data_IF_028002455455
#
_entry.id   IF_028002455455
#
_cell.length_a   1.000
_cell.length_b   1.000
_cell.length_c   1.000
_cell.angle_alpha   90.00
_cell.angle_beta   90.00
_cell.angle_gamma   90.00
#
_symmetry.space_group_name_H-M   'P 1'
#
loop_
_entity.id
_entity.type
_entity.pdbx_description
1 polymer ?
#
# COMPACT_ATOMS: atom_id res chain seq x y z
N UNK A 1 81.03 -44.08 -30.13
CA UNK A 1 82.21 -43.13 -30.70
C UNK A 1 80.57 -41.90 -31.45
N UNK A 2 80.97 -40.69 -31.23
CA UNK A 2 80.72 -39.68 -32.05
C UNK A 2 79.34 -39.85 -33.13
N UNK A 3 78.57 -38.75 -33.12
CA UNK A 3 78.80 -37.35 -33.15
C UNK A 3 77.54 -36.17 -33.47
N UNK A 4 76.96 -35.32 -32.63
CA UNK A 4 76.09 -34.50 -32.90
C UNK A 4 74.55 -34.05 -34.04
N UNK A 5 74.30 -33.14 -34.15
CA UNK A 5 74.26 -32.03 -33.84
C UNK A 5 72.52 -31.55 -33.73
N UNK A 6 72.43 -30.58 -33.04
CA UNK A 6 72.04 -28.96 -33.33
C UNK A 6 70.14 -28.94 -33.93
N UNK A 7 69.41 -27.73 -33.61
CA UNK A 7 69.37 -27.01 -32.56
C UNK A 7 68.51 -26.40 -33.00
N UNK A 8 67.67 -25.98 -32.25
CA UNK A 8 66.23 -24.71 -31.93
C UNK A 8 65.29 -24.94 -33.50
N UNK A 9 64.15 -24.44 -32.66
CA UNK A 9 63.57 -23.20 -31.93
C UNK A 9 62.00 -22.87 -31.69
N UNK A 10 61.09 -22.48 -30.78
CA UNK A 10 60.23 -22.02 -30.80
C UNK A 10 59.31 -21.67 -31.57
N UNK A 11 58.21 -22.81 -31.39
CA UNK A 11 57.14 -22.52 -32.19
C UNK A 11 55.77 -22.54 -31.47
N UNK A 12 54.79 -21.33 -31.82
CA UNK A 12 53.78 -20.84 -30.95
C UNK A 12 53.03 -21.42 -30.90
N UNK A 13 52.12 -21.58 -29.52
CA UNK A 13 51.07 -22.21 -29.21
C UNK A 13 49.94 -21.40 -29.58
N UNK A 14 49.10 -21.43 -30.52
CA UNK A 14 47.45 -20.83 -30.93
C UNK A 14 47.02 -21.53 -30.24
N UNK A 15 46.18 -20.83 -28.79
CA UNK A 15 45.35 -21.39 -28.44
C UNK A 15 43.59 -20.44 -29.31
N UNK A 16 43.00 -21.38 -29.90
CA UNK A 16 41.68 -21.33 -30.74
C UNK A 16 41.17 -20.66 -29.22
N UNK A 17 40.56 -19.16 -29.70
CA UNK A 17 39.43 -18.80 -28.66
C UNK A 17 37.70 -19.57 -29.33
N UNK A 18 37.35 -20.25 -28.63
CA UNK A 18 35.99 -20.63 -29.02
C UNK A 18 35.05 -19.19 -28.17
N UNK A 19 34.46 -18.89 -29.14
CA UNK A 19 33.38 -17.96 -28.72
C UNK A 19 32.35 -18.72 -28.07
N UNK A 20 31.70 -19.10 -27.02
CA UNK A 20 30.85 -19.43 -26.35
C UNK A 20 29.92 -18.57 -26.78
N UNK A 21 29.24 -18.46 -27.48
CA UNK A 21 27.66 -17.82 -27.61
C UNK A 21 26.40 -18.07 -25.92
N UNK A 22 26.80 -17.39 -25.51
CA UNK A 22 25.92 -17.30 -24.21
C UNK A 22 24.54 -17.02 -24.47
N UNK A 23 23.77 -18.30 -24.87
CA UNK A 23 22.29 -18.63 -25.10
C UNK A 23 21.91 -17.83 -23.65
N UNK A 24 21.46 -16.33 -23.61
CA UNK A 24 20.38 -16.10 -23.01
C UNK A 24 18.91 -16.32 -22.58
N UNK A 25 19.09 -16.99 -21.72
CA UNK A 25 17.78 -17.87 -21.29
C UNK A 25 16.87 -16.68 -21.17
N UNK A 26 15.51 -16.92 -21.86
CA UNK A 26 14.71 -15.94 -21.69
C UNK A 26 13.87 -16.43 -19.65
N UNK A 27 14.45 -15.52 -19.32
CA UNK A 27 13.65 -15.38 -17.94
C UNK A 27 11.87 -15.49 -18.02
N UNK A 28 11.34 -15.75 -17.67
CA UNK A 28 10.02 -15.93 -18.27
C UNK A 28 9.48 -14.94 -16.90
N UNK A 29 8.64 -14.12 -17.66
CA UNK A 29 7.61 -12.98 -16.08
C UNK A 29 7.48 -13.90 -15.46
N UNK A 30 7.34 -14.58 -14.26
CA UNK A 30 6.30 -14.81 -13.19
C UNK A 30 5.52 -13.19 -12.92
N UNK A 31 3.75 -13.55 -13.35
CA UNK A 31 3.19 -12.75 -13.04
C UNK A 31 2.63 -12.95 -12.13
N UNK A 32 1.48 -12.30 -11.49
CA UNK A 32 1.16 -11.58 -9.98
C UNK A 32 1.23 -13.25 -9.19
N UNK A 33 1.63 -12.87 -7.93
CA UNK A 33 1.54 -13.91 -7.06
C UNK A 33 0.66 -14.95 -6.48
N UNK A 34 0.35 -16.12 -7.35
CA UNK A 34 -0.61 -16.81 -7.53
C UNK A 34 -1.57 -16.39 -8.77
N UNK A 35 -1.37 -15.37 -9.96
CA UNK A 35 -2.58 -15.02 -10.50
C UNK A 35 -1.23 -14.88 -12.36
N UNK A 36 -0.12 -14.81 -12.21
CA UNK A 36 0.36 -14.76 -13.43
C UNK A 36 1.33 -15.68 -13.90
N UNK A 37 1.28 -16.21 -15.42
CA UNK A 37 2.95 -16.81 -15.79
C UNK A 37 2.98 -18.13 -15.17
N UNK A 38 2.67 -19.45 -14.70
CA UNK A 38 2.78 -20.39 -13.63
C UNK A 38 2.14 -21.54 -14.69
N UNK A 39 2.59 -22.64 -14.55
CA UNK A 39 2.45 -24.12 -15.19
C UNK A 39 1.54 -24.41 -14.19
N UNK A 40 0.77 -24.02 -13.09
CA UNK A 40 -0.31 -24.48 -12.24
C UNK A 40 -1.79 -23.96 -12.51
N UNK A 41 -2.47 -25.00 -12.89
CA UNK A 41 -3.80 -25.26 -13.38
C UNK A 41 -4.80 -24.08 -12.61
N UNK A 42 -5.42 -23.50 -13.62
CA UNK A 42 -6.44 -22.75 -12.98
C UNK A 42 -7.77 -23.90 -12.69
N UNK A 43 -8.65 -23.79 -11.89
CA UNK A 43 -9.51 -24.34 -11.44
C UNK A 43 -10.66 -23.28 -11.23
N UNK A 44 -12.02 -22.95 -11.92
CA UNK A 44 -12.71 -22.67 -12.56
C UNK A 44 -14.26 -23.45 -11.86
N UNK A 45 -14.82 -22.24 -11.18
CA UNK A 45 -16.32 -22.92 -10.61
C UNK A 45 -17.03 -21.64 -11.00
N UNK A 46 -18.40 -22.60 -11.30
CA UNK A 46 -20.02 -21.27 -11.48
C UNK A 46 -20.73 -22.65 -11.42
N UNK A 47 -22.03 -21.54 -10.45
CA UNK A 47 -23.32 -22.33 -10.79
C UNK A 47 -24.33 -22.53 -11.71
N UNK A 48 -24.14 -21.66 -12.38
CA UNK A 48 -25.27 -21.61 -13.77
C UNK A 48 -24.07 -22.30 -15.01
N UNK A 49 -23.23 -21.67 -15.57
CA UNK A 49 -22.75 -21.80 -16.78
C UNK A 49 -21.37 -21.55 -16.97
N UNK A 50 -20.38 -22.45 -17.70
CA UNK A 50 -19.49 -22.12 -18.16
C UNK A 50 -19.19 -22.04 -20.15
N UNK A 51 -19.50 -20.89 -20.45
CA UNK A 51 -19.72 -21.00 -21.62
C UNK A 51 -18.17 -20.89 -22.75
N UNK A 52 -17.94 -21.25 -23.89
CA UNK A 52 -16.55 -20.99 -24.79
C UNK A 52 -17.32 -20.21 -26.23
N UNK A 53 -17.03 -19.27 -26.26
CA UNK A 53 -17.39 -17.62 -27.04
C UNK A 53 -16.23 -17.67 -28.26
N UNK A 54 -15.96 -18.98 -29.45
CA UNK A 54 -15.19 -18.96 -30.09
C UNK A 54 -14.78 -17.47 -30.91
N UNK A 55 -15.96 -16.72 -31.20
CA UNK A 55 -16.39 -16.09 -32.13
C UNK A 55 -15.73 -14.57 -31.69
N UNK A 56 -15.88 -14.34 -30.48
CA UNK A 56 -14.81 -13.07 -29.38
C UNK A 56 -13.66 -14.07 -28.22
N UNK A 57 -13.30 -15.11 -28.80
CA UNK A 57 -12.31 -15.50 -28.26
C UNK A 57 -12.24 -15.77 -26.63
N UNK A 58 -13.49 -15.90 -26.01
CA UNK A 58 -13.33 -15.76 -24.61
C UNK A 58 -14.44 -16.78 -23.96
N UNK A 59 -13.64 -16.78 -22.43
CA UNK A 59 -14.49 -18.26 -21.80
C UNK A 59 -15.50 -17.31 -20.78
N UNK A 60 -16.38 -17.65 -20.54
CA UNK A 60 -17.13 -17.15 -19.74
C UNK A 60 -17.67 -17.95 -18.38
N UNK A 61 -17.96 -17.92 -17.09
CA UNK A 61 -18.43 -18.20 -16.03
C UNK A 61 -19.72 -17.60 -15.36
N UNK A 62 -20.31 -17.96 -15.24
CA UNK A 62 -21.53 -17.38 -14.72
C UNK A 62 -22.36 -18.27 -13.73
N UNK A 63 -22.63 -16.94 -12.26
CA UNK A 63 -23.65 -17.21 -11.27
C UNK A 63 -22.46 -17.37 -10.45
N UNK A 64 -22.31 -17.00 -9.47
CA UNK A 64 -20.95 -17.22 -8.17
C UNK A 64 -19.84 -17.68 -8.67
N UNK A 65 -19.23 -17.10 -9.87
CA UNK A 65 -18.11 -17.79 -10.38
C UNK A 65 -16.57 -17.46 -9.29
N UNK A 66 -15.88 -18.31 -9.57
CA UNK A 66 -14.67 -18.38 -8.74
C UNK A 66 -13.65 -19.05 -9.73
N UNK A 67 -12.26 -18.45 -9.72
CA UNK A 67 -11.23 -19.26 -10.27
C UNK A 67 -10.16 -19.12 -8.93
N UNK A 68 -9.42 -20.38 -9.30
CA UNK A 68 -8.57 -20.50 -7.86
C UNK A 68 -7.31 -20.73 -8.63
N UNK A 69 -6.27 -20.04 -8.51
CA UNK A 69 -4.41 -20.85 -8.95
C UNK A 69 -4.16 -20.02 -7.86
N UNK A 70 -3.46 -21.41 -7.23
CA UNK A 70 -2.79 -21.87 -6.18
C UNK A 70 -3.32 -21.11 -4.89
N UNK A 71 -2.89 -20.27 -3.58
CA UNK A 71 -3.76 -20.19 -2.65
C UNK A 71 -4.24 -19.10 -3.03
N UNK A 72 -4.56 -18.71 -4.16
CA UNK A 72 -5.37 -17.09 -4.58
C UNK A 72 -6.35 -17.41 -5.59
N UNK A 73 -7.67 -16.73 -5.11
CA UNK A 73 -9.05 -17.09 -5.63
C UNK A 73 -9.66 -15.82 -5.95
N UNK A 74 -10.16 -15.81 -7.12
CA UNK A 74 -11.06 -14.45 -7.11
C UNK A 74 -12.60 -14.86 -7.56
N UNK A 75 -13.13 -13.87 -7.32
CA UNK A 75 -14.90 -14.61 -7.22
C UNK A 75 -15.46 -13.48 -7.58
N UNK A 76 -16.31 -13.52 -8.26
CA UNK A 76 -17.43 -12.68 -9.19
C UNK A 76 -18.49 -13.31 -9.20
N UNK A 77 -19.60 -12.46 -9.99
CA UNK A 77 -21.26 -12.79 -10.47
C UNK A 77 -20.47 -13.56 -11.84
N UNK A 78 -19.89 -12.79 -12.67
CA UNK A 78 -18.92 -13.25 -13.84
C UNK A 78 -18.02 -13.15 -13.77
N UNK A 79 -17.04 -14.10 -14.30
CA UNK A 79 -15.70 -14.06 -14.59
C UNK A 79 -14.87 -14.76 -16.08
N UNK A 80 -14.66 -13.77 -16.92
CA UNK A 80 -14.78 -13.67 -18.24
C UNK A 80 -13.06 -13.61 -18.93
N UNK A 81 -12.19 -14.97 -19.22
CA UNK A 81 -11.24 -14.96 -20.01
C UNK A 81 -10.93 -14.96 -21.39
N UNK A 82 -10.20 -13.80 -21.68
CA UNK A 82 -10.20 -13.63 -23.28
C UNK A 82 -9.09 -13.96 -23.30
N UNK A 83 -8.86 -14.89 -24.89
CA UNK A 83 -7.90 -15.53 -25.32
C UNK A 83 -7.42 -15.53 -26.94
N UNK A 84 -6.05 -15.52 -27.10
CA UNK A 84 -5.45 -15.19 -28.41
C UNK A 84 -5.21 -16.75 -28.92
N UNK A 85 -5.32 -16.91 -30.08
CA UNK A 85 -4.94 -18.48 -30.53
C UNK A 85 -2.86 -18.13 -31.20
N UNK A 86 -2.12 -18.71 -30.42
CA UNK A 86 -0.89 -18.52 -30.25
C UNK A 86 -0.50 -19.98 -31.39
N UNK A 87 0.02 -19.79 -32.80
CA UNK A 87 0.45 -20.68 -33.64
C UNK A 87 1.38 -21.55 -32.69
N UNK A 88 0.81 -23.06 -32.78
CA UNK A 88 1.87 -24.15 -32.44
C UNK A 88 2.10 -23.97 -30.66
N UNK A 89 1.44 -23.37 -29.91
CA UNK A 89 0.97 -22.99 -28.39
C UNK A 89 -0.35 -23.23 -27.90
N UNK A 90 -1.55 -23.43 -28.87
CA UNK A 90 -2.76 -22.85 -28.81
C UNK A 90 -3.37 -21.79 -27.94
N UNK A 91 -3.87 -22.28 -27.28
CA UNK A 91 -5.13 -20.57 -26.55
C UNK A 91 -4.38 -19.90 -25.50
N UNK A 92 -3.78 -18.87 -25.89
CA UNK A 92 -3.12 -18.01 -24.99
C UNK A 92 -3.99 -16.80 -24.10
N UNK A 93 -4.39 -16.95 -22.77
CA UNK A 93 -5.22 -15.80 -22.19
C UNK A 93 -4.34 -14.86 -21.73
N UNK A 94 -4.97 -13.75 -22.18
CA UNK A 94 -3.91 -12.37 -22.15
C UNK A 94 -4.71 -10.97 -21.25
N UNK A 95 -6.07 -11.49 -21.19
CA UNK A 95 -6.76 -10.52 -20.24
C UNK A 95 -7.91 -11.61 -19.08
N UNK A 96 -7.68 -11.07 -18.17
CA UNK A 96 -9.03 -11.70 -17.19
C UNK A 96 -10.15 -10.40 -16.58
N UNK A 97 -11.12 -10.62 -17.04
CA UNK A 97 -12.30 -10.00 -16.48
C UNK A 97 -13.91 -10.13 -15.51
N UNK A 98 -13.22 -9.59 -14.09
CA UNK A 98 -13.91 -10.33 -12.85
C UNK A 98 -15.56 -8.92 -12.91
N UNK A 99 -16.69 -9.36 -12.59
CA UNK A 99 -17.97 -8.32 -12.86
C UNK A 99 -18.93 -8.80 -11.80
N UNK A 100 -19.46 -8.37 -11.36
CA UNK A 100 -20.43 -7.94 -10.16
C UNK A 100 -19.58 -8.41 -8.82
N UNK A 101 -19.86 -7.92 -7.52
CA UNK A 101 -19.22 -8.58 -6.22
C UNK A 101 -18.01 -8.92 -6.49
N UNK A 102 -17.12 -8.06 -7.24
CA UNK A 102 -15.51 -8.52 -7.05
C UNK A 102 -14.46 -9.04 -5.97
N UNK A 103 -14.19 -10.35 -5.99
CA UNK A 103 -13.64 -10.22 -4.26
C UNK A 103 -12.23 -11.12 -4.74
N UNK A 104 -10.73 -11.03 -4.70
CA UNK A 104 -9.56 -11.50 -4.65
C UNK A 104 -9.30 -11.94 -3.57
N UNK A 105 -9.08 -13.21 -3.25
CA UNK A 105 -8.30 -13.40 -1.58
C UNK A 105 -7.16 -14.13 -1.95
N UNK A 106 -6.14 -13.86 -1.19
CA UNK A 106 -4.89 -14.58 -1.76
C UNK A 106 -4.42 -14.52 -0.03
N UNK A 107 -2.77 -15.26 0.53
CA UNK A 107 -2.43 -15.82 1.48
C UNK A 107 -2.77 -14.39 2.35
N UNK A 108 -2.37 -13.34 2.16
CA UNK A 108 -2.25 -12.13 2.73
C UNK A 108 -2.68 -10.99 3.22
N UNK A 109 -3.83 -11.38 1.56
CA UNK A 109 -4.95 -9.82 1.79
C UNK A 109 -6.19 -10.12 1.28
N UNK A 110 -7.14 -9.29 1.14
CA UNK A 110 -8.12 -9.49 0.51
C UNK A 110 -8.68 -7.94 -0.70
N UNK A 111 -9.00 -8.18 -1.56
CA UNK A 111 -9.15 -6.94 -2.50
C UNK A 111 -10.98 -7.34 -2.79
N UNK A 112 -11.96 -6.17 -2.65
CA UNK A 112 -13.50 -5.69 -2.74
C UNK A 112 -13.85 -4.83 -3.89
N UNK A 113 -14.64 -4.91 -4.67
CA UNK A 113 -14.96 -3.93 -5.76
C UNK A 113 -16.31 -4.77 -6.40
N UNK A 114 -16.73 -4.04 -7.58
CA UNK A 114 -17.56 -4.35 -8.56
C UNK A 114 -17.08 -4.55 -9.77
N UNK A 115 -16.19 -3.88 -10.08
CA UNK A 115 -15.20 -4.52 -11.38
C UNK A 115 -14.01 -4.95 -11.32
N UNK A 116 -13.26 -5.92 -11.40
CA UNK A 116 -11.53 -6.47 -11.88
C UNK A 116 -11.31 -6.64 -13.10
N UNK A 117 -10.16 -5.80 -13.96
CA UNK A 117 -9.56 -6.52 -15.20
C UNK A 117 -7.88 -6.52 -14.42
N UNK A 118 -7.90 -7.50 -15.16
CA UNK A 118 -6.24 -8.24 -15.16
C UNK A 118 -6.01 -8.49 -16.51
N UNK A 119 -4.61 -7.35 -16.94
CA UNK A 119 -3.98 -7.48 -18.26
C UNK A 119 -2.71 -8.05 -17.83
N UNK A 120 -2.63 -9.60 -18.63
CA UNK A 120 -1.39 -10.45 -18.03
C UNK A 120 -0.57 -9.82 -19.18
N UNK A 121 -0.69 -9.16 -20.63
CA UNK A 121 0.54 -8.61 -21.26
C UNK A 121 1.28 -7.65 -20.59
N UNK A 122 0.40 -6.55 -19.97
CA UNK A 122 0.70 -5.73 -19.25
C UNK A 122 0.89 -5.38 -17.68
N UNK A 123 0.91 -7.10 -17.16
CA UNK A 123 1.15 -6.90 -15.65
C UNK A 123 0.26 -5.94 -14.69
N UNK A 124 -0.89 -5.28 -15.49
CA UNK A 124 -1.70 -4.45 -14.55
C UNK A 124 -2.84 -4.91 -14.30
N UNK A 125 -3.26 -5.27 -12.77
CA UNK A 125 -4.44 -5.72 -11.91
C UNK A 125 -5.16 -4.03 -11.54
N UNK A 126 -6.52 -3.92 -12.00
CA UNK A 126 -7.61 -2.42 -11.75
C UNK A 126 -8.55 -3.18 -11.09
N UNK A 127 -9.18 -2.60 -9.89
CA UNK A 127 -10.44 -2.70 -9.39
C UNK A 127 -11.22 -1.53 -9.09
N UNK A 128 -12.46 -1.61 -9.75
CA UNK A 128 -13.64 -0.41 -9.40
C UNK A 128 -14.65 -0.73 -9.20
N UNK A 129 -15.11 -0.06 -8.19
CA UNK A 129 -16.61 0.20 -8.15
C UNK A 129 -16.67 0.94 -6.79
N UNK A 130 -17.97 0.34 -6.18
CA UNK A 130 -18.41 1.06 -4.56
C UNK A 130 -17.49 0.20 -3.76
N UNK A 131 -17.48 0.94 -2.66
CA UNK A 131 -17.01 0.21 -1.29
C UNK A 131 -15.64 -0.38 -1.76
N UNK A 132 -14.87 0.36 -2.36
CA UNK A 132 -13.48 0.05 -3.24
C UNK A 132 -12.59 -0.33 -1.41
N UNK A 133 -11.70 -1.58 -1.27
CA UNK A 133 -11.60 -1.83 0.01
C UNK A 133 -10.46 -2.92 -0.25
N UNK A 134 -9.08 -3.36 0.14
CA UNK A 134 -7.95 -4.36 0.36
C UNK A 134 -7.72 -4.02 1.60
N UNK A 135 -7.59 -5.22 2.40
CA UNK A 135 -8.12 -5.71 3.78
C UNK A 135 -6.23 -6.33 3.77
N UNK A 136 -5.05 -6.52 4.79
CA UNK A 136 -4.03 -7.18 4.90
C UNK A 136 -4.15 -7.61 6.39
N UNK A 137 -3.49 -8.39 6.35
CA UNK A 137 -3.56 -8.53 8.25
C UNK A 137 -3.06 -7.49 8.96
N UNK A 138 -2.62 -6.26 8.74
CA UNK A 138 -2.46 -4.96 9.11
C UNK A 138 -2.84 -3.76 9.15
N UNK A 139 -3.50 -3.56 7.78
CA UNK A 139 -4.08 -2.37 7.09
C UNK A 139 -5.51 -2.83 6.59
N UNK A 140 -5.86 -0.92 6.25
CA UNK A 140 -7.07 -1.62 5.50
C UNK A 140 -6.79 -0.76 4.90
N UNK A 141 -7.04 -0.35 3.35
CA UNK A 141 -6.85 0.53 2.25
C UNK A 141 -8.64 0.28 1.85
N UNK A 142 -8.92 2.07 1.78
CA UNK A 142 -10.24 2.28 0.21
C UNK A 142 -10.11 2.97 -0.32
N UNK A 143 -10.57 3.53 -1.49
CA UNK A 143 -10.67 4.61 -2.69
C UNK A 143 -11.60 4.67 -3.49
N UNK A 144 -12.18 5.80 -3.73
CA UNK A 144 -13.08 6.27 -4.33
C UNK A 144 -13.20 5.87 -6.01
N UNK A 145 -12.08 5.73 -6.27
CA UNK A 145 -12.23 5.76 -8.34
C UNK A 145 -11.40 4.52 -8.58
N UNK A 146 -10.41 4.25 -8.01
CA UNK A 146 -9.72 2.81 -8.39
C UNK A 146 -8.64 1.84 -7.44
N UNK A 147 -8.50 0.77 -7.33
CA UNK A 147 -7.71 0.58 -6.89
C UNK A 147 -6.72 -0.76 -7.43
N UNK A 148 -4.94 -0.32 -7.46
CA UNK A 148 -4.32 -0.88 -8.90
C UNK A 148 -3.23 -1.61 -8.42
N UNK A 149 -2.80 -2.72 -9.49
CA UNK A 149 -1.64 -3.43 -9.40
C UNK A 149 -0.22 -3.64 -10.37
N UNK A 150 0.36 -2.61 -10.39
CA UNK A 150 1.91 -3.17 -11.14
C UNK A 150 2.88 -3.44 -11.34
N UNK A 151 2.48 -4.75 -11.40
CA UNK A 151 3.31 -6.11 -11.15
C UNK A 151 5.01 -5.77 -11.28
N UNK A 152 4.67 -5.37 -12.86
CA UNK A 152 6.14 -5.28 -13.39
C UNK A 152 7.03 -4.06 -12.53
N UNK A 153 6.18 -2.85 -11.86
CA UNK A 153 6.99 -2.00 -11.31
C UNK A 153 6.82 -2.20 -9.86
N UNK A 154 6.52 -3.30 -9.14
CA UNK A 154 6.15 -3.11 -7.98
C UNK A 154 5.59 -2.40 -7.11
N UNK A 155 4.55 -1.82 -7.85
CA UNK A 155 3.81 -0.31 -6.99
C UNK A 155 2.17 -1.21 -7.32
N UNK A 156 1.75 -0.40 -6.02
CA UNK A 156 -0.30 -0.38 -6.01
C UNK A 156 -0.29 0.86 -6.02
N UNK A 157 -1.45 1.09 -6.46
CA UNK A 157 -2.22 2.96 -6.36
C UNK A 157 -3.62 2.77 -5.84
N UNK A 158 -3.80 3.77 -4.69
CA UNK A 158 -5.34 3.86 -4.78
C UNK A 158 -5.65 5.16 -4.97
N UNK A 159 -6.84 5.83 -6.11
CA UNK A 159 -7.31 6.85 -6.22
C UNK A 159 -8.62 6.91 -5.78
N UNK A 160 -8.60 8.28 -5.70
CA UNK A 160 -10.24 9.20 -5.44
C UNK A 160 -10.01 8.99 -3.87
N UNK A 161 -9.73 10.35 -3.38
CA UNK A 161 -10.05 9.93 -1.73
C UNK A 161 -9.37 8.52 -0.76
N UNK A 162 -8.43 8.34 -1.63
CA UNK A 162 -7.48 7.06 -1.14
C UNK A 162 -7.12 7.16 0.48
N UNK A 163 -7.35 6.36 1.43
CA UNK A 163 -7.35 6.35 2.68
C UNK A 163 -6.57 4.57 3.30
N UNK A 164 -5.58 4.97 3.55
CA UNK A 164 -4.58 3.55 4.34
C UNK A 164 -4.41 3.78 5.85
N UNK A 165 -5.54 2.81 6.66
CA UNK A 165 -5.47 2.40 7.84
C UNK A 165 -4.62 1.71 8.65
N UNK A 166 -3.81 1.97 9.75
CA UNK A 166 -2.58 0.80 10.41
C UNK A 166 -3.18 1.16 11.47
N UNK A 167 -4.03 0.34 12.79
CA UNK A 167 -4.02 0.20 13.87
C UNK A 167 -4.98 1.50 14.09
N UNK A 168 -4.62 3.05 14.64
CA UNK A 168 -4.95 4.36 15.31
C UNK A 168 -4.57 5.13 14.34
N UNK A 169 -3.25 4.82 13.53
CA UNK A 169 -2.83 5.65 12.27
C UNK A 169 -3.75 5.51 10.91
N UNK A 170 -3.93 6.90 10.76
CA UNK A 170 -4.81 6.73 9.08
C UNK A 170 -3.79 7.73 8.16
N UNK A 171 -2.99 7.72 7.18
CA UNK A 171 -2.87 8.64 5.77
C UNK A 171 -4.28 8.47 4.89
N UNK A 172 -4.41 9.84 4.47
CA UNK A 172 -5.41 10.04 3.59
C UNK A 172 -4.67 10.80 2.23
N UNK A 173 -4.64 10.39 0.61
CA UNK A 173 -4.12 11.84 -0.06
C UNK A 173 -5.92 11.30 -0.72
N UNK A 174 -5.63 12.65 -2.40
CA UNK A 174 -6.49 12.31 -3.83
C UNK A 174 -5.60 11.02 -4.08
N UNK A 175 -4.36 10.58 -4.51
CA UNK A 175 -3.74 9.50 -4.72
C UNK A 175 -2.42 8.95 -3.83
N UNK A 176 -3.04 7.24 -3.26
CA UNK A 176 -1.69 6.79 -2.42
C UNK A 176 -0.93 6.29 -3.36
N UNK A 177 0.45 5.95 -3.90
CA UNK A 177 1.08 5.29 -4.41
C UNK A 177 2.09 4.23 -3.20
N UNK A 178 1.68 3.29 -2.91
CA UNK A 178 2.51 1.78 -2.43
C UNK A 178 3.50 1.47 -3.12
N UNK A 179 5.04 1.44 -2.93
CA UNK A 179 6.28 0.97 -3.80
C UNK A 179 6.13 0.06 -2.15
N UNK A 180 6.28 -1.57 -3.75
CA UNK A 180 6.40 -3.15 -2.88
C UNK A 180 7.59 -3.66 -3.09
N UNK A 181 8.21 -4.18 -2.53
CA UNK A 181 9.24 -5.51 -2.78
C UNK A 181 8.70 -6.83 -2.15
N UNK A 182 9.22 -7.29 -3.53
CA UNK A 182 9.03 -8.58 -3.53
C UNK A 182 9.91 -9.89 -2.74
N UNK A 183 9.81 -10.72 -1.84
CA UNK A 183 10.66 -11.01 -0.90
C UNK A 183 11.01 -12.52 -1.56
N UNK A 184 12.18 -13.13 -0.92
CA UNK A 184 12.31 -14.41 -1.49
C UNK A 184 11.82 -15.60 -1.25
N UNK A 185 11.15 -15.38 -0.51
CA UNK A 185 9.92 -16.50 -0.04
C UNK A 185 8.42 -15.96 -0.89
N UNK A 186 8.43 -15.18 -2.16
CA UNK A 186 7.30 -14.83 -2.96
C UNK A 186 6.27 -13.76 -2.37
N UNK A 187 6.50 -13.72 -1.23
CA UNK A 187 5.74 -12.41 -0.21
C UNK A 187 5.99 -11.04 -0.50
N UNK A 188 5.43 -10.37 -0.66
CA UNK A 188 5.79 -8.88 -1.31
C UNK A 188 5.03 -8.02 0.51
N UNK A 189 5.99 -6.73 0.68
CA UNK A 189 6.00 -6.03 1.64
C UNK A 189 6.32 -4.57 1.22
N UNK A 190 5.61 -3.77 1.89
CA UNK A 190 5.62 -2.29 1.66
C UNK A 190 6.88 -2.07 2.19
N UNK A 191 7.64 -1.26 1.16
CA UNK A 191 8.16 -0.55 1.67
C UNK A 191 8.39 1.19 1.32
N UNK A 192 7.42 2.06 0.94
CA UNK A 192 7.18 3.39 0.93
C UNK A 192 5.93 3.58 0.77
N UNK A 193 5.03 4.48 1.34
CA UNK A 193 3.97 5.06 0.71
C UNK A 193 4.23 6.55 0.13
N UNK A 194 3.91 6.96 -1.17
CA UNK A 194 3.91 8.44 -1.62
C UNK A 194 2.44 9.24 -1.34
N UNK A 195 1.93 10.20 -1.16
CA UNK A 195 0.89 10.36 -1.45
C UNK A 195 0.27 11.88 -1.56
N UNK A 196 -0.24 12.36 -3.00
CA UNK A 196 -0.44 13.35 -3.16
C UNK A 196 -1.44 13.78 -3.39
N UNK A 197 -2.07 15.37 -2.83
CA UNK A 197 -3.03 16.22 -3.14
C UNK A 197 -3.99 16.26 -1.86
N UNK A 198 -4.26 17.13 -0.98
CA UNK A 198 -5.14 17.02 -0.36
C UNK A 198 -4.66 16.18 1.30
N UNK A 199 -3.03 16.24 1.46
CA UNK A 199 -2.64 14.75 2.58
C UNK A 199 -3.65 15.46 3.61
N UNK A 200 -3.55 14.21 4.40
CA UNK A 200 -4.44 14.31 6.22
C UNK A 200 -3.37 13.09 6.53
N UNK A 201 -2.57 12.99 7.87
CA UNK A 201 -2.00 12.21 7.84
C UNK A 201 -2.76 12.28 9.64
N UNK A 202 -3.11 11.34 10.08
CA UNK A 202 -3.81 11.35 11.60
C UNK A 202 -3.74 10.11 12.76
N UNK A 203 -2.67 10.76 13.59
CA UNK A 203 -2.24 9.33 14.82
C UNK A 203 -3.12 9.85 15.92
N UNK A 204 -2.82 9.08 16.43
CA UNK A 204 -3.38 9.52 18.18
C UNK A 204 -2.99 10.87 19.14
N UNK A 205 -2.83 11.29 18.60
CA UNK A 205 -2.41 12.85 19.39
C UNK A 205 -2.01 13.87 18.10
N UNK A 206 -2.00 13.65 16.79
CA UNK A 206 -1.48 14.60 15.78
C UNK A 206 -2.87 14.21 15.04
N UNK A 207 -3.25 15.67 14.38
CA UNK A 207 -2.96 15.37 12.73
C UNK A 207 -2.04 17.13 11.81
N UNK A 208 -1.78 16.48 10.76
CA UNK A 208 -0.95 16.74 9.97
C UNK A 208 -1.70 16.92 8.83
N UNK A 209 -1.77 18.24 8.16
CA UNK A 209 -2.09 18.19 6.51
C UNK A 209 -0.92 18.79 6.05
N UNK A 210 -0.97 18.37 4.50
CA UNK A 210 0.32 18.61 3.31
C UNK A 210 -0.11 18.79 2.11
N UNK A 211 0.47 19.23 1.47
CA UNK A 211 0.36 18.91 -0.25
C UNK A 211 0.55 17.26 -0.76
N UNK A 212 1.62 16.63 -0.72
CA UNK A 212 2.55 15.81 -0.34
C UNK A 212 2.99 15.38 0.93
N UNK A 213 3.34 13.91 1.00
CA UNK A 213 3.87 13.19 1.87
C UNK A 213 4.18 11.96 1.05
N UNK A 214 5.64 11.67 1.57
CA UNK A 214 6.64 10.09 1.83
C UNK A 214 6.45 9.79 2.73
N UNK A 215 5.92 8.30 3.09
CA UNK A 215 6.34 7.40 4.25
C UNK A 215 7.41 6.52 4.11
N UNK A 216 8.10 6.26 5.20
CA UNK A 216 9.43 4.82 4.98
C UNK A 216 8.67 4.29 6.07
N UNK A 217 8.02 2.74 5.34
CA UNK A 217 8.13 1.97 6.34
C UNK A 217 9.01 1.21 7.11
N UNK A 218 10.17 1.01 6.52
CA UNK A 218 11.06 0.63 7.37
C UNK A 218 11.82 1.86 8.26
N UNK A 219 11.68 3.02 8.31
CA UNK A 219 12.44 3.48 9.25
C UNK A 219 10.70 4.52 10.15
N UNK A 220 9.85 4.10 9.83
CA UNK A 220 8.43 4.09 10.54
C UNK A 220 8.21 6.02 10.75
N UNK A 221 8.65 6.85 9.35
CA UNK A 221 8.93 8.30 9.27
C UNK A 221 8.13 8.70 7.99
N UNK A 222 7.81 9.51 8.46
CA UNK A 222 6.29 10.38 7.21
C UNK A 222 7.31 11.44 7.40
N UNK A 223 7.34 11.64 5.97
CA UNK A 223 8.20 13.32 5.60
C UNK A 223 6.94 14.17 4.67
N UNK A 224 6.34 15.08 5.38
CA UNK A 224 5.21 15.94 4.80
C UNK A 224 5.81 17.20 3.98
N UNK A 225 5.39 17.56 2.84
CA UNK A 225 5.90 18.88 2.10
C UNK A 225 4.78 19.69 1.21
N UNK A 226 4.98 20.38 1.61
CA UNK A 226 4.05 21.90 1.11
C UNK A 226 2.98 21.97 1.69
N UNK A 227 2.93 23.33 2.47
CA UNK A 227 1.56 23.69 3.10
C UNK A 227 1.28 23.20 4.82
N UNK A 228 2.61 22.45 5.10
CA UNK A 228 2.47 21.97 6.51
C UNK A 228 2.21 22.70 7.50
N UNK A 229 0.78 21.90 8.05
CA UNK A 229 0.52 21.84 9.47
C UNK A 229 0.06 20.97 10.20
N UNK A 230 0.90 21.01 11.73
CA UNK A 230 0.54 20.17 12.36
C UNK A 230 -0.03 20.54 13.70
N UNK A 231 -1.29 19.90 14.06
CA UNK A 231 -2.57 20.20 15.30
C UNK A 231 -2.19 19.26 16.08
N UNK A 232 -1.80 19.45 17.76
CA UNK A 232 -1.77 18.45 18.79
C UNK A 232 -2.59 19.34 19.97
N UNK A 233 -3.77 18.35 20.36
CA UNK A 233 -4.99 19.37 21.27
C UNK A 233 -5.10 20.64 20.62
N UNK A 234 -4.41 21.69 21.53
CA UNK A 234 -4.88 23.47 21.24
C UNK A 234 -3.49 24.07 20.55
N UNK A 235 -2.58 22.64 20.03
CA UNK A 235 -1.36 23.16 19.58
C UNK A 235 -1.19 23.49 18.52
N UNK A 236 -0.56 24.40 17.24
CA UNK A 236 -0.46 24.32 16.11
C UNK A 236 0.90 24.46 15.81
N UNK A 237 1.28 24.07 14.55
CA UNK A 237 2.53 24.46 14.33
C UNK A 237 2.71 24.40 12.72
N UNK A 238 3.40 25.48 12.06
CA UNK A 238 2.84 25.45 10.52
C UNK A 238 4.42 25.57 9.84
N UNK A 239 4.87 25.07 8.86
CA UNK A 239 5.84 25.37 7.74
C UNK A 239 5.79 24.68 6.57
N UNK A 240 7.12 24.71 5.46
CA UNK A 240 7.07 24.22 4.56
C UNK A 240 6.97 22.56 4.43
N UNK A 241 7.67 21.97 5.24
CA UNK A 241 8.07 20.92 5.34
C UNK A 241 7.94 19.96 6.90
N UNK A 242 7.54 18.47 7.31
CA UNK A 242 7.86 18.08 8.35
C UNK A 242 8.38 16.40 8.43
N UNK A 243 9.09 16.57 9.52
CA UNK A 243 9.27 15.35 9.68
C UNK A 243 8.41 14.82 10.77
N UNK A 244 7.63 13.42 10.50
CA UNK A 244 6.95 12.91 11.66
C UNK A 244 7.42 11.15 11.67
N UNK A 245 8.44 11.48 13.13
CA UNK A 245 8.39 9.41 13.32
C UNK A 245 7.33 9.20 14.09
N UNK A 246 6.56 7.96 13.59
CA UNK A 246 5.65 7.43 14.05
C UNK A 246 5.37 6.36 15.14
N UNK A 247 7.56 6.23 15.56
CA UNK A 247 7.38 5.33 16.55
C UNK A 247 8.09 6.07 18.17
N UNK A 248 8.35 7.32 17.72
CA UNK A 248 9.10 8.23 18.55
C UNK A 248 8.07 9.07 19.11
N UNK A 249 6.98 9.36 18.04
CA UNK A 249 5.85 10.78 17.98
C UNK A 249 6.57 12.06 18.17
N UNK A 250 7.85 11.69 17.57
CA UNK A 250 8.52 13.04 17.66
C UNK A 250 8.34 13.88 16.17
N UNK A 251 7.76 15.35 16.28
CA UNK A 251 7.13 15.69 15.17
C UNK A 251 8.52 17.19 14.98
N UNK A 252 8.94 17.32 13.65
CA UNK A 252 10.27 18.39 13.42
C UNK A 252 9.55 19.03 12.32
N UNK A 253 9.07 20.24 12.39
CA UNK A 253 8.68 20.95 11.30
C UNK A 253 9.57 22.07 11.17
N UNK A 254 9.56 22.26 9.38
CA UNK A 254 10.96 22.50 8.82
C UNK A 254 10.72 23.84 8.32
N UNK A 255 11.52 25.14 8.25
CA UNK A 255 11.18 25.98 6.94
C UNK A 255 11.86 25.86 5.61
N UNK A 256 11.02 26.28 4.56
CA UNK A 256 11.30 26.20 3.63
C UNK A 256 12.23 27.41 3.43
N UNK A 257 13.00 27.08 2.10
CA UNK A 257 13.85 27.77 1.05
C UNK A 257 13.34 29.41 1.30
N UNK A 258 11.80 29.33 0.70
CA UNK A 258 11.48 30.38 0.40
C UNK A 258 10.82 31.05 2.02
N UNK A 259 10.28 30.42 2.57
CA UNK A 259 9.37 31.40 3.72
C UNK A 259 10.25 31.25 4.71
N UNK A 260 11.65 30.62 4.77
CA UNK A 260 12.45 30.93 5.91
C UNK A 260 12.27 31.35 7.45
N UNK A 261 10.67 30.56 7.94
CA UNK A 261 10.55 30.54 9.40
C UNK A 261 9.77 29.82 9.24
N UNK A 262 9.38 28.60 10.43
CA UNK A 262 8.48 28.03 11.03
C UNK A 262 7.66 28.88 12.15
N UNK A 263 6.69 28.82 12.02
CA UNK A 263 5.65 29.29 12.90
C UNK A 263 4.63 28.59 14.06
N UNK A 264 4.62 28.41 15.50
CA UNK A 264 4.26 27.71 16.14
C UNK A 264 3.25 28.47 17.10
N UNK A 265 1.78 28.17 17.20
CA UNK A 265 0.84 28.65 18.93
C UNK A 265 0.92 27.75 19.40
N UNK A 266 1.71 28.08 20.65
CA UNK A 266 1.48 27.19 22.00
C UNK A 266 0.47 27.89 22.40
N UNK A 267 -0.67 26.73 23.37
CA UNK A 267 -1.52 27.56 24.22
C UNK A 267 -1.23 26.56 25.26
N UNK A 268 -0.63 27.61 26.09
CA UNK A 268 -0.04 26.82 27.58
C UNK A 268 -1.47 26.39 28.73
N UNK A 269 -1.79 25.37 28.93
CA UNK A 269 -2.14 24.05 29.28
C UNK A 269 -3.10 25.06 30.69
N UNK A 270 -4.10 25.17 31.09
CA UNK A 270 -4.75 25.98 32.68
C UNK A 270 -5.38 24.70 32.97
N UNK A 271 -4.11 23.95 32.81
CA UNK A 271 -4.11 22.08 33.43
C UNK A 271 -3.20 22.10 34.88
N UNK A 272 -3.05 22.90 35.23
CA UNK A 272 -1.65 23.16 36.48
C UNK A 272 -2.25 24.07 37.81
N UNK A 273 -3.43 23.62 38.59
CA UNK A 273 -3.59 24.46 39.78
C UNK A 273 -4.14 23.00 41.02
N UNK A 274 -2.97 23.42 41.34
CA UNK A 274 -2.75 22.67 43.04
C UNK A 274 -3.59 24.28 44.15
N UNK A 275 -4.28 23.89 44.74
CA UNK A 275 -4.60 25.15 45.66
C UNK A 275 -6.12 26.00 44.96
N UNK A 276 -7.23 25.54 45.94
CA UNK A 276 -8.33 26.20 45.73
C UNK A 276 -9.73 25.46 46.73
N UNK A 277 -9.32 24.39 47.85
CA UNK A 277 -10.74 25.32 48.52
C UNK A 277 -11.29 26.14 48.56
N UNK A 278 -11.87 26.41 47.80
CA UNK A 278 -12.80 27.44 48.58
C UNK A 278 -13.49 27.76 49.90
N UNK A 279 -12.59 27.85 50.78
CA UNK A 279 -13.35 28.13 52.45
C UNK A 279 -14.24 29.12 52.65
N UNK A 280 -15.71 28.25 52.65
CA UNK A 280 -17.07 28.99 52.53
C UNK A 280 -16.32 29.26 54.01
N UNK A 281 -16.91 31.03 54.16
CA UNK A 281 -16.84 31.61 55.67
C UNK A 281 -17.45 31.14 56.70
N UNK A 282 -16.84 30.71 57.64
CA UNK A 282 -17.39 30.40 58.70
C UNK A 282 -18.59 31.16 59.67
N UNK A 283 -20.03 31.27 59.59
CA UNK A 283 -20.29 32.04 60.23
C UNK A 283 -20.22 32.53 61.82
N UNK A 284 -19.73 33.44 62.19
CA UNK A 284 -19.14 33.88 63.36
C UNK A 284 -20.60 34.17 64.44
N UNK A 285 -20.15 33.74 65.72
CA UNK A 285 -21.47 33.71 66.53
C UNK A 285 -21.17 34.58 67.59
N UNK A 286 -21.82 35.37 67.79
CA UNK A 286 -22.03 36.52 69.56
C UNK A 286 -23.47 37.38 68.92
N UNK A 287 -24.40 37.49 69.78
CA UNK A 287 -24.91 37.19 71.12
C UNK A 287 -26.16 37.31 71.68
N UNK A 288 -26.42 36.87 72.42
CA UNK A 288 -27.42 36.66 73.73
C UNK A 288 -28.75 37.64 73.32
N UNK A 289 -30.18 36.41 74.12
CA UNK A 289 -30.57 36.58 75.46
C UNK A 289 -31.49 35.38 75.69
N UNK A 290 -31.65 35.16 77.05
CA UNK A 290 -33.04 33.93 77.59
C UNK A 290 -33.73 35.44 77.76
N UNK A 291 -35.24 35.00 78.64
CA UNK A 291 -35.37 33.34 78.87
C UNK A 291 -37.21 33.57 78.73
N UNK A 292 -38.30 32.55 78.83
CA UNK A 292 -39.45 31.98 79.64
C UNK A 292 -40.23 31.87 78.19
N UNK A 293 -41.33 30.65 78.95
CA UNK A 293 -41.63 30.04 80.09
C UNK A 293 -42.71 29.25 79.36
N UNK A 294 -42.97 27.99 79.99
CA UNK A 294 -43.90 26.92 79.92
C UNK A 294 -45.49 27.58 80.03
N UNK A 295 -46.31 26.73 79.10
CA UNK A 295 -47.05 25.81 80.29
C UNK A 295 -47.09 24.44 79.08
#
# INVERSE_FOLDING_TARGET
MHRSRRRSGTGLAVLAAAFGLAAATPVLAQGLPGMGGGKIPVEVNADQAIEWHQDVHAYVARGNASAKRGESTVFADVLTAYYREVPGKGNEVFQLVADGAVRVVSPNQQVFGDHGVYDVDKQVAVVTGKDLKLITAKDVVTARDSLEYYEARELTVARGDAVAVRGADRLRADVLIGQLKKMPDGSTQMERIDGSGSVVVTTATDVALSDKMVYSVADNVAVLIGNVKITRGDNQLNGEAAEMNMTTKINRVIAGPAAGRVSGLLIPGQNGQPGGLSAAPAPSSAATAKPAAKP
#
